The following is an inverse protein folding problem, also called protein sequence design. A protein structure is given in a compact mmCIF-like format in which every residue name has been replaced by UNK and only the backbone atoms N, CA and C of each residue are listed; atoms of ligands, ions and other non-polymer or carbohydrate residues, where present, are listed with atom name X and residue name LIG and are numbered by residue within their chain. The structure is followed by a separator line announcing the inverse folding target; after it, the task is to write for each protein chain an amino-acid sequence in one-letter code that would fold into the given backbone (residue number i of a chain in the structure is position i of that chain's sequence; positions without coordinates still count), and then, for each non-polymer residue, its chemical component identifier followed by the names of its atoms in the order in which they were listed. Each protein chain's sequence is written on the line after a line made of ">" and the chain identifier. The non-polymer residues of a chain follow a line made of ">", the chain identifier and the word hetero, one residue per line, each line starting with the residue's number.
data_IF_612938047125
#
_entry.id   IF_612938047125
#
_cell.length_a   1.000
_cell.length_b   1.000
_cell.length_c   1.000
_cell.angle_alpha   90.00
_cell.angle_beta   90.00
_cell.angle_gamma   90.00
#
_symmetry.space_group_name_H-M   'P 1'
#
loop_
_entity.id
_entity.type
_entity.pdbx_description
1 polymer ?
#
# COMPACT_ATOMS: atom_id res chain seq x y z
N UNK A 1 0.91 0.19 -13.37
CA UNK A 1 1.07 0.31 -12.14
C UNK A 1 1.67 1.78 -11.15
N UNK A 2 1.07 2.53 -11.50
CA UNK A 2 1.44 3.79 -10.48
C UNK A 2 1.92 3.70 -9.35
N UNK A 3 1.99 2.63 -8.59
CA UNK A 3 2.86 2.11 -7.31
C UNK A 3 4.27 2.24 -7.50
N UNK A 4 4.91 1.97 -8.78
CA UNK A 4 5.97 1.67 -9.48
C UNK A 4 6.67 3.09 -9.61
N UNK A 5 5.98 4.14 -9.85
CA UNK A 5 5.85 5.66 -9.75
C UNK A 5 6.98 5.91 -8.42
N UNK A 6 6.22 5.90 -7.43
CA UNK A 6 6.35 5.95 -6.21
C UNK A 6 8.15 5.42 -5.50
N UNK A 7 7.84 4.58 -6.21
CA UNK A 7 8.89 3.00 -5.74
C UNK A 7 10.37 3.88 -6.60
N UNK A 8 10.22 4.01 -7.99
CA UNK A 8 11.58 5.49 -8.36
C UNK A 8 11.33 6.22 -7.86
N UNK A 9 10.38 7.03 -7.77
CA UNK A 9 10.54 8.25 -6.87
C UNK A 9 11.78 7.85 -5.73
N UNK A 10 11.48 7.52 -4.93
CA UNK A 10 11.92 6.23 -3.54
C UNK A 10 13.36 6.17 -3.67
N UNK A 11 13.57 5.46 -4.75
CA UNK A 11 15.15 4.98 -4.84
C UNK A 11 15.88 5.84 -4.84
N UNK A 12 15.74 7.35 -5.48
CA UNK A 12 17.03 7.94 -5.25
C UNK A 12 17.15 9.00 -3.73
N UNK A 13 16.38 8.58 -3.22
CA UNK A 13 16.55 9.08 -1.36
C UNK A 13 16.88 7.69 -0.67
N UNK A 14 15.44 6.68 -0.57
CA UNK A 14 15.90 5.70 -0.17
C UNK A 14 16.44 4.69 -0.16
N UNK A 15 17.21 4.59 0.75
CA UNK A 15 18.89 3.50 0.48
C UNK A 15 18.66 2.78 2.17
N UNK A 16 19.66 1.14 1.98
CA UNK A 16 19.90 0.50 3.09
C UNK A 16 20.93 1.09 4.36
N UNK A 17 21.04 2.65 3.72
CA UNK A 17 21.79 3.44 4.79
C UNK A 17 21.07 3.99 5.37
N UNK A 18 20.13 4.95 4.66
CA UNK A 18 18.94 6.29 5.43
C UNK A 18 17.73 5.43 5.58
N UNK A 19 17.51 3.95 5.53
CA UNK A 19 16.32 3.29 5.68
C UNK A 19 16.83 1.91 5.61
N UNK A 20 17.43 1.68 7.26
CA UNK A 20 17.93 0.36 7.54
C UNK A 20 16.29 -0.72 7.76
N UNK A 21 15.55 -0.22 8.02
CA UNK A 21 13.40 -1.25 8.36
C UNK A 21 13.50 -0.17 7.50
N UNK A 22 11.68 -1.30 7.53
CA UNK A 22 10.81 -0.75 7.31
C UNK A 22 9.63 -0.20 8.26
N UNK A 23 9.82 1.19 8.43
CA UNK A 23 9.04 1.50 9.17
C UNK A 23 8.04 2.62 9.05
N UNK A 24 7.15 3.13 9.66
CA UNK A 24 6.40 4.73 9.83
C UNK A 24 6.59 5.34 10.56
N UNK A 25 6.18 4.54 11.72
CA UNK A 25 6.47 5.64 12.70
C UNK A 25 7.65 4.60 14.24
N UNK A 26 8.24 5.28 15.44
CA UNK A 26 9.03 4.33 15.64
C UNK A 26 8.54 3.45 16.56
N UNK A 27 7.25 2.80 16.46
CA UNK A 27 6.43 1.71 17.46
C UNK A 27 6.74 0.75 16.97
N UNK A 28 6.63 0.40 15.49
CA UNK A 28 6.67 -0.99 15.31
C UNK A 28 7.26 -0.71 13.50
N UNK A 29 8.07 -2.04 13.72
CA UNK A 29 8.73 -2.29 12.73
C UNK A 29 7.68 -3.31 11.28
N UNK A 30 8.15 -3.41 10.44
CA UNK A 30 6.99 -3.85 9.53
C UNK A 30 8.29 -5.06 8.63
N UNK A 31 7.65 -6.17 9.04
CA UNK A 31 8.46 -7.50 8.55
C UNK A 31 8.38 -7.63 7.60
N UNK A 32 8.95 -8.62 6.36
CA UNK A 32 8.80 -9.10 5.24
C UNK A 32 8.21 -10.43 5.11
N UNK A 33 7.35 -9.98 4.61
CA UNK A 33 6.95 -11.65 3.72
C UNK A 33 7.36 -12.20 2.69
N UNK A 34 8.48 -12.16 2.42
CA UNK A 34 8.90 -12.11 0.93
C UNK A 34 10.04 -13.58 1.34
N UNK A 35 9.77 -13.69 2.70
CA UNK A 35 11.15 -14.92 3.05
C UNK A 35 10.62 -16.06 4.03
N UNK A 36 10.95 -17.21 4.07
CA UNK A 36 10.47 -18.01 4.60
C UNK A 36 10.41 -18.12 6.37
N UNK A 37 11.09 -17.31 6.82
CA UNK A 37 10.59 -16.87 7.91
C UNK A 37 10.74 -15.04 7.53
N UNK A 38 9.46 -14.35 8.35
CA UNK A 38 9.32 -13.00 8.27
C UNK A 38 10.25 -12.39 9.18
N UNK A 39 11.31 -11.49 8.53
CA UNK A 39 12.59 -10.79 8.89
C UNK A 39 12.51 -9.09 8.54
N UNK A 40 12.76 -8.37 9.19
CA UNK A 40 13.18 -7.27 8.74
C UNK A 40 14.24 -7.27 7.31
N UNK A 41 13.94 -5.86 6.81
CA UNK A 41 14.74 -5.31 5.40
C UNK A 41 14.64 -3.69 4.94
N UNK A 42 15.77 -3.35 4.94
CA UNK A 42 15.99 -2.25 4.18
C UNK A 42 14.30 -1.84 3.61
N UNK A 43 14.19 -0.77 3.80
CA UNK A 43 12.72 0.11 3.32
C UNK A 43 12.48 -0.06 1.84
N UNK A 44 13.77 0.36 1.26
CA UNK A 44 13.67 -0.16 -0.26
C UNK A 44 13.56 -1.57 -0.92
N UNK A 45 14.39 -2.39 -0.52
CA UNK A 45 14.00 -3.97 -0.29
C UNK A 45 12.67 -4.49 -0.05
N UNK A 46 12.00 -3.78 1.03
CA UNK A 46 10.58 -4.24 1.49
C UNK A 46 9.64 -3.63 0.44
N UNK A 47 9.82 -2.36 -0.07
CA UNK A 47 9.35 -1.98 -1.47
C UNK A 47 9.41 -2.89 -2.45
N UNK A 48 10.42 -2.90 -2.80
CA UNK A 48 10.62 -3.85 -4.29
C UNK A 48 9.78 -5.47 -3.89
N UNK A 49 10.32 -6.09 -2.84
CA UNK A 49 9.58 -7.15 -2.21
C UNK A 49 8.09 -7.15 -2.61
N UNK A 50 7.25 -6.14 -1.80
CA UNK A 50 6.15 -6.13 -1.77
C UNK A 50 5.61 -6.18 -3.44
N UNK A 51 5.74 -5.04 -4.22
CA UNK A 51 5.78 -5.08 -5.37
C UNK A 51 6.15 -6.22 -6.12
N UNK A 52 7.00 -6.88 -6.04
CA UNK A 52 7.07 -8.26 -6.75
C UNK A 52 6.52 -9.08 -6.47
N UNK A 53 6.14 -9.05 -5.00
CA UNK A 53 4.97 -10.25 -4.38
C UNK A 53 3.83 -10.05 -4.38
N UNK A 54 3.18 -8.66 -5.14
CA UNK A 54 1.76 -8.53 -5.27
C UNK A 54 1.40 -8.70 -6.89
N UNK A 55 2.86 -7.75 -7.96
CA UNK A 55 2.55 -8.70 -9.44
C UNK A 55 2.97 -10.08 -9.13
N UNK A 56 3.44 -10.88 -8.84
CA UNK A 56 3.25 -12.57 -8.81
C UNK A 56 2.24 -13.26 -8.33
N UNK A 57 1.67 -12.50 -7.25
CA UNK A 57 0.02 -12.97 -6.80
C UNK A 57 -1.14 -12.86 -8.04
N UNK A 58 -0.93 -11.40 -8.47
CA UNK A 58 -2.14 -11.07 -8.79
C UNK A 58 -2.46 -11.95 -10.37
N UNK A 59 -0.75 -12.26 -10.81
CA UNK A 59 -1.09 -13.12 -12.11
C UNK A 59 -0.77 -14.31 -11.59
N UNK A 60 -1.04 -14.96 -10.80
CA UNK A 60 -1.18 -16.21 -10.49
C UNK A 60 -2.10 -16.91 -11.18
N UNK A 61 -2.13 -18.20 -11.84
CA UNK A 61 -3.22 -18.59 -12.81
C UNK A 61 -3.75 -19.47 -11.28
N UNK A 62 -2.73 -20.06 -10.15
CA UNK A 62 -3.50 -20.79 -9.09
C UNK A 62 -4.56 -19.88 -8.20
N UNK A 63 -3.84 -18.26 -7.92
CA UNK A 63 -4.78 -17.69 -6.91
C UNK A 63 -6.10 -16.99 -7.46
N UNK A 64 -5.74 -16.44 -9.16
CA UNK A 64 -6.80 -15.91 -10.02
C UNK A 64 -7.01 -16.68 -11.17
N UNK A 65 -7.24 -17.54 -11.38
CA UNK A 65 -7.48 -18.34 -12.52
C UNK A 65 -8.24 -18.09 -13.71
N UNK A 66 -8.81 -16.65 -13.44
CA UNK A 66 -10.06 -16.18 -14.33
C UNK A 66 -9.46 -14.51 -14.17
N UNK A 67 -9.94 -13.84 -15.12
CA UNK A 67 -10.02 -12.26 -14.90
C UNK A 67 -11.18 -11.50 -15.17
N UNK A 68 -12.57 -12.72 -15.05
CA UNK A 68 -13.99 -11.57 -15.02
C UNK A 68 -14.15 -11.90 -13.89
N UNK A 69 -13.66 -12.89 -13.12
CA UNK A 69 -14.40 -13.86 -12.03
C UNK A 69 -13.43 -13.76 -10.86
N UNK A 70 -13.46 -13.78 -10.01
CA UNK A 70 -12.84 -13.74 -8.56
C UNK A 70 -13.48 -14.95 -7.37
N UNK A 71 -12.66 -15.77 -7.25
CA UNK A 71 -13.26 -16.10 -5.80
C UNK A 71 -12.99 -16.01 -4.80
N UNK A 72 -13.41 -16.36 -3.75
CA UNK A 72 -13.91 -15.45 -2.59
C UNK A 72 -12.17 -15.79 -1.53
N UNK A 73 -12.23 -16.98 -1.98
CA UNK A 73 -10.61 -17.21 -0.78
C UNK A 73 -9.41 -16.25 -1.49
N UNK A 74 -9.47 -16.02 -3.05
CA UNK A 74 -9.17 -14.85 -3.67
C UNK A 74 -8.52 -13.86 -3.24
N UNK A 75 -9.93 -13.00 -2.53
CA UNK A 75 -10.31 -11.90 -2.15
C UNK A 75 -9.70 -11.85 -0.89
N UNK A 76 -9.72 -12.96 0.05
CA UNK A 76 -8.85 -12.97 1.34
C UNK A 76 -7.24 -12.70 1.09
N UNK A 77 -6.55 -13.18 -0.35
CA UNK A 77 -5.68 -12.77 -0.28
C UNK A 77 -5.20 -11.14 -0.85
N UNK A 78 -6.06 -10.04 -1.09
CA UNK A 78 -6.03 -8.78 -1.56
C UNK A 78 -5.62 -7.92 -0.35
N UNK A 79 -6.51 -8.36 0.79
CA UNK A 79 -6.50 -7.43 1.57
C UNK A 79 -5.17 -7.83 2.56
N UNK A 80 -4.35 -8.90 2.38
CA UNK A 80 -3.19 -8.80 2.30
C UNK A 80 -1.69 -8.28 1.79
N UNK A 81 -1.95 -8.53 0.35
CA UNK A 81 -1.15 -7.30 -0.20
C UNK A 81 -1.79 -5.47 0.03
N UNK A 82 -3.06 -5.67 0.30
CA UNK A 82 -3.12 -3.84 0.12
C UNK A 82 -2.58 -3.53 1.46
N UNK A 83 -2.43 -4.07 2.47
CA UNK A 83 -1.84 -3.90 3.76
C UNK A 83 -0.28 -3.42 3.87
N UNK A 84 0.10 -4.57 2.83
CA UNK A 84 1.84 -4.48 2.75
C UNK A 84 1.99 -3.07 1.66
N UNK A 85 1.16 -2.96 0.49
CA UNK A 85 1.15 -1.75 -0.13
C UNK A 85 1.01 -0.38 0.54
N UNK A 86 0.21 -0.30 1.56
CA UNK A 86 -0.23 0.60 2.14
C UNK A 86 0.83 1.02 3.32
N UNK A 87 1.50 0.18 3.35
CA UNK A 87 2.82 0.34 4.44
C UNK A 87 3.97 0.94 3.78
N UNK A 88 4.18 1.21 2.22
CA UNK A 88 4.92 2.02 1.44
C UNK A 88 4.53 3.29 1.06
N UNK A 89 3.14 3.77 1.25
CA UNK A 89 3.06 5.05 1.14
C UNK A 89 2.99 5.71 2.92
N UNK A 90 2.58 4.66 3.77
CA UNK A 90 3.04 5.30 5.09
C UNK A 90 4.32 5.56 5.44
N UNK A 91 5.57 4.98 5.02
CA UNK A 91 6.76 4.95 5.61
C UNK A 91 7.06 6.15 4.44
N UNK A 92 6.63 6.29 3.24
CA UNK A 92 6.71 7.34 2.46
C UNK A 92 6.58 8.73 3.11
N UNK A 93 5.24 8.39 3.54
CA UNK A 93 4.35 9.74 4.45
C UNK A 93 5.53 10.39 5.79
N UNK A 94 5.92 9.47 6.69
CA UNK A 94 6.46 9.79 7.56
C UNK A 94 8.07 9.86 7.47
N UNK A 95 8.39 9.26 5.89
CA UNK A 95 10.36 9.28 6.19
C UNK A 95 10.68 9.87 4.84
N UNK A 96 9.69 10.40 3.96
CA UNK A 96 10.13 10.98 2.97
C UNK A 96 9.34 11.64 2.27
N UNK A 97 8.24 12.80 3.52
CA UNK A 97 7.36 13.73 3.33
C UNK A 97 7.12 14.51 1.76
N UNK A 98 8.57 14.83 1.20
CA UNK A 98 8.39 15.59 -0.17
C UNK A 98 8.23 14.81 -1.13
N UNK A 99 8.70 13.50 -1.29
CA UNK A 99 8.64 12.97 -1.99
C UNK A 99 6.78 12.33 -2.10
N UNK A 100 6.50 11.76 -1.11
CA UNK A 100 5.02 11.79 -0.78
C UNK A 100 4.22 12.74 -1.46
N UNK A 101 4.03 14.15 -1.07
CA UNK A 101 3.34 15.18 -1.25
C UNK A 101 3.20 15.76 -2.87
N UNK A 102 4.95 15.43 -3.56
CA UNK A 102 4.82 15.83 -4.77
C UNK A 102 4.16 14.32 -5.45
N UNK A 103 4.08 13.10 -4.93
CA UNK A 103 3.86 12.02 -5.95
C UNK A 103 1.97 12.55 -5.90
N UNK A 104 1.74 12.31 -4.79
CA UNK A 104 0.07 12.55 -3.84
C UNK A 104 -0.19 14.18 -4.67
N UNK A 105 -0.04 14.82 -4.56
CA UNK A 105 -0.63 16.49 -5.59
C UNK A 105 -0.69 15.81 -7.11
N UNK A 106 -0.12 15.04 -7.71
CA UNK A 106 0.15 14.61 -9.19
C UNK A 106 -1.13 13.55 -9.62
N UNK A 107 -0.94 12.67 -8.34
CA UNK A 107 -1.56 10.87 -8.85
C UNK A 107 -2.94 10.86 -8.08
N UNK A 108 -2.85 11.23 -6.90
CA UNK A 108 -3.75 11.47 -5.45
C UNK A 108 -3.84 9.67 -5.15
N UNK A 109 -3.22 8.96 -5.40
CA UNK A 109 -2.96 7.54 -5.64
C UNK A 109 -3.18 6.89 -3.69
N UNK A 110 -2.46 7.67 -3.15
CA UNK A 110 -2.61 7.35 -1.44
C UNK A 110 -4.40 7.39 -1.01
N UNK A 111 -4.99 8.24 -1.23
CA UNK A 111 -6.32 8.91 -1.41
C UNK A 111 -6.90 8.15 -2.06
N UNK A 112 -7.02 7.60 -3.39
CA UNK A 112 -7.67 6.85 -4.30
C UNK A 112 -7.74 5.19 -3.29
N UNK A 113 -6.44 4.87 -3.67
CA UNK A 113 -6.23 3.20 -2.52
C UNK A 113 -6.33 3.51 -0.87
N UNK A 114 -6.90 4.57 -0.56
CA UNK A 114 -7.24 4.48 0.88
C UNK A 114 -9.23 4.36 0.52
N UNK A 115 -9.23 4.92 -0.04
CA UNK A 115 -10.68 5.05 -0.82
C UNK A 115 -11.23 3.57 -1.07
N UNK A 116 -10.27 2.36 -1.74
CA UNK A 116 -10.57 1.46 -2.59
C UNK A 116 -10.52 0.72 -1.55
N UNK A 117 -9.70 0.63 -0.36
CA UNK A 117 -9.45 -0.34 0.82
C UNK A 117 -10.48 -0.13 1.49
N UNK A 118 -11.26 0.88 1.93
CA UNK A 118 -12.27 0.99 3.14
C UNK A 118 -13.58 0.40 2.17
N UNK A 119 -13.98 0.85 0.76
CA UNK A 119 -15.06 0.69 0.25
C UNK A 119 -15.59 -0.82 0.32
N UNK A 120 -13.81 -1.41 -0.03
CA UNK A 120 -14.20 -3.36 0.03
C UNK A 120 -13.84 -3.74 1.37
N UNK A 121 -13.64 -3.05 2.64
CA UNK A 121 -13.43 -3.51 3.82
C UNK A 121 -12.17 -4.15 3.70
N UNK A 122 -10.97 -4.31 2.79
CA UNK A 122 -9.99 -4.50 2.58
C UNK A 122 -9.21 -4.69 3.84
N UNK A 123 -9.16 -3.67 4.71
CA UNK A 123 -8.31 -3.06 5.32
C UNK A 123 -9.44 -2.13 6.81
N UNK A 124 -8.27 -2.54 8.26
CA UNK A 124 -9.12 -1.67 9.34
C UNK A 124 -8.70 -0.65 9.11
N UNK A 125 -9.94 0.44 10.04
CA UNK A 125 -9.57 1.38 10.11
C UNK A 125 -8.63 2.04 10.62
N UNK A 126 -8.08 1.50 12.02
CA UNK A 126 -7.04 1.19 12.64
C UNK A 126 -5.64 1.13 11.94
N UNK A 127 -5.33 0.75 11.02
CA UNK A 127 -4.58 0.15 10.00
C UNK A 127 -4.08 1.72 8.85
N UNK A 128 -4.67 2.20 9.00
CA UNK A 128 -4.93 3.79 8.14
C UNK A 128 -4.36 4.50 8.98
N UNK A 129 -3.20 4.96 8.82
CA UNK A 129 -2.43 5.81 9.75
C UNK A 129 -1.55 7.10 8.83
N UNK A 130 -1.95 7.24 7.63
CA UNK A 130 -1.61 8.56 6.89
C UNK A 130 -3.14 9.33 6.87
N UNK A 131 -3.00 10.87 7.31
CA UNK A 131 -4.07 10.99 7.46
C UNK A 131 -4.35 11.54 5.85
N UNK A 132 -5.75 11.72 5.13
CA UNK A 132 -6.00 11.66 4.20
C UNK A 132 -7.03 12.52 4.62
N UNK A 133 -7.76 13.65 4.46
CA UNK A 133 -8.15 14.60 4.59
C UNK A 133 -9.90 13.83 4.01
N UNK A 134 -10.46 13.49 5.02
CA UNK A 134 -12.05 12.83 4.50
C UNK A 134 -13.19 13.96 3.83
N UNK A 135 -12.56 15.16 3.28
CA UNK A 135 -13.46 16.18 3.36
C UNK A 135 -14.68 16.50 1.83
N UNK A 136 -14.06 15.16 0.83
CA UNK A 136 -14.80 15.15 -0.30
C UNK A 136 -15.61 14.60 -0.77
N UNK A 137 -16.20 13.08 0.49
CA UNK A 137 -16.92 12.05 0.74
C UNK A 137 -17.94 12.30 0.86
N UNK A 138 -18.90 13.70 1.13
CA UNK A 138 -20.36 13.86 1.37
C UNK A 138 -20.62 13.78 -0.30
N UNK A 139 -21.06 12.83 -0.40
CA UNK A 139 -21.84 12.89 -1.94
C UNK A 139 -23.33 13.55 -1.06
N UNK A 140 -23.83 14.50 -1.94
CA UNK A 140 -25.09 15.35 -1.95
C UNK A 140 -25.86 14.19 -2.21
N UNK A 141 -27.12 13.83 -1.48
CA UNK A 141 -28.09 13.39 -1.23
C UNK A 141 -28.89 12.21 -2.01
N UNK A 142 -29.09 11.70 -1.01
CA UNK A 142 -29.92 10.53 -1.57
C UNK A 142 -30.99 11.28 -0.80
N UNK A 143 -31.54 11.95 -0.86
CA UNK A 143 -33.39 12.35 0.21
C UNK A 143 -33.76 11.40 -0.37
N UNK A 144 -34.80 10.64 0.76
CA UNK A 144 -36.09 9.48 0.44
C UNK A 144 -37.16 10.71 0.03
N UNK A 145 -37.87 10.15 -0.77
CA UNK A 145 -38.93 10.17 -0.67
C UNK A 145 -39.65 8.92 -1.82
#
# INVERSE_FOLDING_TARGET
>A
MELNGLAVRLQKQCSPTTCTQMTATDQWIFLCAAHKTPKECPAIDYTRHTLDGAACLLNSNKYFPSRVSIKESSVTKLGSVCRRVYRIFSHAYFHHRRIFDEFEAETYLCHRFTHFVTKYNLMSKENLIVPINEEETATPGESEA
#
